data_IF_942188257318
#
_entry.id   IF_942188257318
#
_cell.length_a   1.000
_cell.length_b   1.000
_cell.length_c   1.000
_cell.angle_alpha   90.00
_cell.angle_beta   90.00
_cell.angle_gamma   90.00
#
_symmetry.space_group_name_H-M   'P 1'
#
loop_
_entity.id
_entity.type
_entity.pdbx_description
1 polymer ?
#
# COMPACT_ATOMS: atom_id res chain seq x y z
N UNK A 1 -0.30 -20.32 22.17
CA UNK A 1 -0.82 -20.14 23.41
C UNK A 1 -1.57 -18.48 23.66
N UNK A 2 -0.93 -18.00 23.03
CA UNK A 2 -1.20 -16.53 23.23
C UNK A 2 -2.20 -16.02 22.22
N UNK A 3 -2.50 -16.86 21.21
CA UNK A 3 -3.39 -16.10 20.10
C UNK A 3 -4.94 -17.59 20.20
N UNK A 4 -4.79 -18.04 21.12
CA UNK A 4 -6.05 -18.55 20.96
C UNK A 4 -6.74 -18.15 22.20
N UNK A 5 -6.76 -17.80 23.40
CA UNK A 5 -7.15 -17.28 24.50
C UNK A 5 -7.47 -15.52 24.84
N UNK A 6 -6.10 -15.11 24.11
CA UNK A 6 -6.10 -13.49 24.41
C UNK A 6 -6.12 -12.72 22.86
N UNK A 7 -5.88 -13.13 21.59
CA UNK A 7 -5.86 -12.30 20.62
C UNK A 7 -7.26 -11.40 20.58
N UNK A 8 -8.55 -12.04 20.84
CA UNK A 8 -9.99 -11.52 20.90
C UNK A 8 -9.70 -10.20 21.51
N UNK A 9 -9.66 -10.61 23.16
CA UNK A 9 -9.72 -9.53 24.22
C UNK A 9 -8.70 -8.49 23.76
N UNK A 10 -7.37 -8.82 23.17
CA UNK A 10 -6.30 -7.37 22.89
C UNK A 10 -7.04 -6.86 21.61
N UNK A 11 -7.39 -7.50 20.45
CA UNK A 11 -8.18 -6.67 19.52
C UNK A 11 -9.19 -5.75 19.71
N UNK A 12 -10.02 -6.38 20.34
CA UNK A 12 -11.12 -5.33 20.77
C UNK A 12 -10.59 -4.20 21.62
N UNK A 13 -9.55 -4.28 22.43
CA UNK A 13 -9.02 -3.13 23.10
C UNK A 13 -8.11 -2.51 22.30
N UNK A 14 -7.57 -2.65 21.32
CA UNK A 14 -7.09 -1.84 19.95
C UNK A 14 -7.95 -1.19 19.21
N UNK A 15 -8.99 -1.70 18.84
CA UNK A 15 -10.06 -1.03 17.96
C UNK A 15 -10.16 0.00 18.89
N UNK A 16 -9.60 0.36 19.90
CA UNK A 16 -9.81 2.28 20.47
C UNK A 16 -8.80 2.76 20.47
N UNK A 17 -7.73 2.24 19.82
CA UNK A 17 -6.27 2.92 19.38
C UNK A 17 -6.39 4.19 18.16
N UNK A 18 -5.79 5.03 18.29
CA UNK A 18 -5.62 5.65 17.04
C UNK A 18 -4.91 5.23 15.79
N UNK A 19 -4.19 4.59 16.04
CA UNK A 19 -3.56 3.23 14.65
C UNK A 19 -5.02 2.57 14.52
N UNK A 20 -6.22 2.40 14.83
CA UNK A 20 -7.34 1.36 14.38
C UNK A 20 -7.66 2.43 13.07
N UNK A 21 -7.72 1.98 11.61
CA UNK A 21 -8.95 2.70 10.79
C UNK A 21 -9.95 1.26 10.29
N UNK A 22 -10.98 1.74 10.33
CA UNK A 22 -12.03 0.80 10.07
C UNK A 22 -11.72 -0.05 8.65
N UNK A 23 -12.11 -1.14 8.73
CA UNK A 23 -11.39 -2.10 7.89
C UNK A 23 -10.62 -3.23 7.99
N UNK A 24 -9.88 -2.89 8.70
CA UNK A 24 -8.13 -3.38 9.45
C UNK A 24 -9.27 -4.66 9.34
N UNK A 25 -8.42 -5.82 8.89
CA UNK A 25 -7.97 -7.37 9.66
C UNK A 25 -7.46 -7.48 10.80
N UNK A 26 -7.80 -8.24 11.26
CA UNK A 26 -7.33 -8.98 13.06
C UNK A 26 -6.01 -8.51 12.89
N UNK A 27 -5.27 -9.33 11.93
CA UNK A 27 -3.67 -9.37 12.01
C UNK A 27 -3.17 -8.08 11.48
N UNK A 28 -3.82 -6.82 11.00
CA UNK A 28 -3.93 -5.36 10.41
C UNK A 28 -3.51 -4.82 12.05
N UNK A 29 -4.82 -5.29 12.23
CA UNK A 29 -4.68 -4.11 13.93
C UNK A 29 -3.66 -4.18 14.34
N UNK A 30 -3.05 -6.14 14.63
CA UNK A 30 -1.94 -6.50 15.26
C UNK A 30 -1.16 -6.11 14.45
N UNK A 31 -0.55 -5.68 13.27
CA UNK A 31 0.40 -5.22 12.43
C UNK A 31 0.56 -3.81 12.78
N UNK A 32 -0.62 -2.81 12.66
CA UNK A 32 -0.49 -1.69 12.79
C UNK A 32 0.11 -1.36 14.42
N UNK A 33 0.32 -1.88 15.40
CA UNK A 33 0.37 -1.94 16.97
C UNK A 33 1.82 -2.39 17.59
N UNK A 34 2.51 -2.83 16.20
CA UNK A 34 3.74 -3.85 16.87
C UNK A 34 3.49 -5.21 16.68
N UNK A 35 2.77 -5.86 16.84
CA UNK A 35 2.61 -6.92 17.37
C UNK A 35 2.09 -7.88 15.83
N UNK A 36 3.97 -8.13 15.14
CA UNK A 36 3.86 -8.90 13.94
C UNK A 36 3.86 -10.03 14.07
N UNK A 37 3.34 -10.63 12.69
CA UNK A 37 3.26 -12.21 12.50
C UNK A 37 5.10 -12.26 11.50
N UNK A 38 5.59 -13.36 11.55
CA UNK A 38 7.10 -13.67 11.27
C UNK A 38 6.84 -13.61 9.35
N UNK A 39 5.69 -12.58 8.98
CA UNK A 39 5.87 -13.28 7.50
C UNK A 39 5.27 -12.00 7.08
N UNK A 40 5.50 -10.57 7.31
CA UNK A 40 5.63 -9.14 6.71
C UNK A 40 6.67 -8.99 5.73
N UNK A 41 6.06 -8.85 4.65
CA UNK A 41 7.15 -8.32 3.52
C UNK A 41 6.45 -7.39 2.58
N UNK A 42 7.58 -6.34 2.18
CA UNK A 42 7.02 -5.79 1.20
C UNK A 42 7.88 -5.91 -0.25
N UNK A 43 6.77 -5.92 -1.17
CA UNK A 43 7.00 -5.94 -2.78
C UNK A 43 7.09 -4.90 -3.76
N UNK A 44 7.66 -5.02 -4.98
CA UNK A 44 7.55 -4.50 -5.76
C UNK A 44 8.47 -4.21 -7.16
N UNK A 45 8.09 -3.86 -8.50
CA UNK A 45 8.49 -4.04 -9.43
C UNK A 45 9.62 -2.74 -9.88
N UNK A 46 10.53 -2.42 -10.03
CA UNK A 46 11.21 -1.48 -10.57
C UNK A 46 12.41 -0.88 -9.70
N UNK A 47 13.05 0.57 -10.51
CA UNK A 47 14.59 0.37 -10.12
C UNK A 47 14.02 1.49 -8.57
N UNK A 48 14.34 0.46 -7.15
CA UNK A 48 14.87 1.03 -5.87
C UNK A 48 16.37 0.87 -5.22
N UNK A 49 17.00 1.76 -5.06
CA UNK A 49 18.51 1.39 -4.47
C UNK A 49 17.97 1.22 -3.23
N UNK A 50 18.69 0.82 -2.33
CA UNK A 50 18.87 0.73 -0.94
C UNK A 50 20.49 0.47 -0.09
N UNK A 51 20.64 1.16 0.65
CA UNK A 51 21.58 0.96 1.32
C UNK A 51 21.03 -0.26 2.87
N UNK A 52 21.99 -1.12 3.23
CA UNK A 52 21.71 -1.65 4.66
C UNK A 52 22.55 -1.34 5.80
N UNK A 53 21.84 -1.21 7.06
CA UNK A 53 22.32 -1.12 8.36
C UNK A 53 22.75 -2.38 8.94
N UNK A 54 23.51 -2.02 9.51
CA UNK A 54 24.68 -3.02 10.36
C UNK A 54 23.98 -3.07 11.58
N UNK A 55 24.45 -3.78 12.50
CA UNK A 55 23.93 -4.19 13.88
C UNK A 55 24.56 -2.64 14.90
N UNK A 56 25.40 -2.00 14.69
CA UNK A 56 25.82 -0.97 15.30
C UNK A 56 25.04 0.69 14.44
N UNK A 57 24.22 0.47 13.65
CA UNK A 57 23.53 1.63 13.51
C UNK A 57 24.36 2.32 12.36
N UNK A 58 25.48 1.80 11.76
CA UNK A 58 26.34 1.83 10.48
C UNK A 58 25.67 1.66 9.33
N UNK A 59 25.23 2.78 8.03
CA UNK A 59 24.52 2.43 6.84
C UNK A 59 25.85 1.84 6.08
N UNK A 60 25.37 0.93 5.72
CA UNK A 60 26.41 0.24 4.27
C UNK A 60 26.75 1.16 3.12
N UNK A 61 28.17 1.25 2.67
CA UNK A 61 28.54 2.27 1.60
C UNK A 61 27.94 1.03 0.14
N UNK A 62 27.25 0.12 0.24
CA UNK A 62 27.13 -0.52 -0.39
C UNK A 62 25.61 -0.98 -0.72
N UNK A 63 25.36 -0.54 -2.05
CA UNK A 63 24.19 -0.34 -2.72
C UNK A 63 23.39 -1.24 -3.09
N UNK A 64 22.17 -1.69 -2.86
CA UNK A 64 21.72 -2.99 -3.74
C UNK A 64 20.83 -2.08 -4.40
N UNK A 65 21.00 -2.30 -5.50
CA UNK A 65 20.12 -1.89 -6.90
C UNK A 65 19.30 -2.60 -7.49
N UNK A 66 17.68 -2.94 -7.48
CA UNK A 66 16.72 -3.97 -7.77
C UNK A 66 16.52 -3.36 -9.34
N UNK A 67 16.99 -2.55 -10.24
CA UNK A 67 16.76 -2.63 -11.72
C UNK A 67 16.94 -3.18 -12.43
N UNK A 68 17.87 -4.45 -12.03
CA UNK A 68 17.74 -5.83 -12.78
C UNK A 68 16.77 -6.82 -12.12
N UNK A 69 15.79 -6.58 -11.29
CA UNK A 69 14.76 -7.10 -10.54
C UNK A 69 13.55 -7.41 -11.58
N UNK A 70 13.32 -7.37 -13.21
CA UNK A 70 12.52 -7.45 -13.77
C UNK A 70 11.21 -8.31 -13.28
N UNK A 71 11.11 -8.90 -12.51
CA UNK A 71 9.99 -10.13 -11.75
C UNK A 71 9.30 -9.76 -10.76
N UNK A 72 10.21 -8.46 -9.93
CA UNK A 72 9.96 -8.14 -8.55
C UNK A 72 10.76 -8.38 -7.46
N UNK A 73 11.28 -7.63 -6.66
CA UNK A 73 12.05 -7.80 -5.29
C UNK A 73 10.93 -7.89 -3.97
N UNK A 74 10.98 -8.67 -3.24
CA UNK A 74 10.88 -8.50 -1.28
C UNK A 74 11.56 -9.00 -0.85
N UNK A 75 11.03 -7.97 0.04
CA UNK A 75 11.70 -7.52 1.51
C UNK A 75 10.84 -8.24 2.99
N UNK A 76 11.82 -8.40 3.59
CA UNK A 76 11.24 -9.24 4.84
C UNK A 76 10.97 -8.03 6.27
N UNK A 77 10.65 -7.83 6.84
CA UNK A 77 10.02 -7.18 7.69
C UNK A 77 11.75 -6.64 8.81
N UNK A 78 12.60 -7.83 8.54
CA UNK A 78 13.81 -7.22 9.46
C UNK A 78 14.76 -6.76 8.45
N UNK A 79 14.41 -6.52 7.12
CA UNK A 79 15.45 -6.13 6.37
C UNK A 79 14.82 -4.61 6.19
N UNK A 80 13.88 -4.46 6.01
CA UNK A 80 12.67 -3.29 6.30
C UNK A 80 13.43 -2.10 7.03
N UNK A 81 13.41 -2.76 8.25
CA UNK A 81 13.60 -1.99 9.54
C UNK A 81 14.82 -1.56 9.70
N UNK A 82 16.39 -1.92 8.94
CA UNK A 82 17.51 -1.62 8.74
C UNK A 82 18.03 -1.43 7.60
N UNK A 83 16.95 -1.08 6.07
CA UNK A 83 17.63 -0.80 4.88
C UNK A 83 16.92 0.83 4.95
N UNK A 84 17.73 1.77 4.22
CA UNK A 84 17.23 2.87 3.75
C UNK A 84 17.12 3.04 2.20
N UNK A 85 16.06 3.31 1.58
CA UNK A 85 15.74 3.47 0.24
C UNK A 85 16.04 4.91 -0.30
N UNK A 86 16.26 4.61 -1.92
CA UNK A 86 16.16 5.48 -2.65
C UNK A 86 15.46 5.35 -3.94
N UNK A 87 15.19 6.40 -4.38
CA UNK A 87 13.96 5.82 -5.55
C UNK A 87 14.91 6.87 -6.49
N UNK A 88 15.78 5.27 -7.65
CA UNK A 88 16.39 6.50 -9.10
C UNK A 88 15.28 7.08 -9.82
N UNK A 89 16.45 8.12 -10.75
CA UNK A 89 16.18 9.27 -11.24
C UNK A 89 15.23 8.58 -12.71
N UNK A 90 15.17 7.37 -12.59
CA UNK A 90 14.86 6.80 -13.93
C UNK A 90 13.34 6.34 -14.17
N UNK A 91 12.79 6.18 -12.71
CA UNK A 91 11.63 6.35 -12.36
C UNK A 91 10.60 7.87 -12.44
N UNK A 92 9.79 7.63 -13.18
CA UNK A 92 9.21 9.06 -13.85
C UNK A 92 7.97 8.96 -12.85
N UNK A 93 7.07 7.58 -12.01
CA UNK A 93 5.70 7.60 -11.47
C UNK A 93 5.93 6.07 -11.09
N UNK A 94 4.93 6.35 -9.95
CA UNK A 94 4.92 5.03 -8.70
C UNK A 94 2.96 4.50 -8.85
N UNK A 95 3.26 3.48 -8.83
CA UNK A 95 1.91 2.52 -9.01
C UNK A 95 1.81 1.73 -8.09
N UNK A 96 0.68 2.35 -6.88
CA UNK A 96 0.41 1.08 -5.99
C UNK A 96 -0.95 0.52 -6.39
N UNK A 97 -0.29 -0.75 -6.24
CA UNK A 97 -1.84 -2.13 -6.76
C UNK A 97 -1.58 -2.95 -5.39
N UNK A 98 -3.37 -2.59 -5.27
CA UNK A 98 -4.14 -3.53 -4.40
C UNK A 98 -4.16 -5.38 -4.58
N UNK A 99 -4.69 -5.31 -5.76
CA UNK A 99 -4.87 -7.05 -6.51
C UNK A 99 -3.69 -7.53 -6.66
N UNK A 100 -3.32 -8.39 -5.96
CA UNK A 100 -1.85 -9.49 -6.33
C UNK A 100 -1.87 -9.82 -7.75
N UNK A 101 -3.07 -10.07 -8.26
CA UNK A 101 -2.85 -10.47 -10.05
C UNK A 101 -2.66 -9.61 -11.00
N UNK A 102 -3.43 -9.10 -10.48
CA UNK A 102 -3.02 -7.34 -11.25
C UNK A 102 -1.65 -7.09 -11.26
N UNK A 103 -1.10 -6.94 -10.41
CA UNK A 103 0.36 -6.46 -9.55
C UNK A 103 1.54 -7.48 -10.92
N UNK A 104 0.92 -8.62 -10.51
CA UNK A 104 1.71 -9.66 -11.44
C UNK A 104 1.49 -9.62 -12.85
N UNK A 105 0.46 -9.19 -13.25
CA UNK A 105 0.71 -8.98 -14.62
C UNK A 105 1.01 -7.69 -15.47
N UNK A 106 1.29 -6.88 -14.38
CA UNK A 106 1.97 -5.63 -15.40
C UNK A 106 3.72 -5.73 -15.47
N UNK A 107 3.62 -5.54 -16.73
CA UNK A 107 4.96 -5.60 -17.55
C UNK A 107 6.28 -4.73 -16.59
N UNK A 108 7.80 -4.96 -16.72
CA UNK A 108 8.45 -4.41 -16.28
C UNK A 108 8.72 -3.17 -17.03
N UNK A 109 8.49 -2.13 -16.63
CA UNK A 109 9.06 -0.47 -17.22
C UNK A 109 10.10 0.10 -16.40
N UNK A 110 11.53 0.48 -16.83
CA UNK A 110 12.20 0.99 -15.84
C UNK A 110 12.00 2.47 -15.43
N UNK A 111 11.01 3.07 -15.72
CA UNK A 111 10.08 4.45 -15.69
C UNK A 111 9.05 4.05 -14.38
N UNK A 112 8.59 3.15 -14.29
CA UNK A 112 7.31 3.04 -13.26
C UNK A 112 8.11 1.74 -11.94
N UNK A 113 7.40 2.45 -11.07
CA UNK A 113 7.71 1.66 -9.67
C UNK A 113 6.60 0.80 -9.52
N UNK A 114 6.29 -0.41 -9.90
CA UNK A 114 5.05 -0.55 -9.23
C UNK A 114 4.81 -1.26 -7.75
N UNK A 115 4.56 -1.14 -6.63
CA UNK A 115 4.67 -1.73 -5.24
C UNK A 115 3.35 -2.34 -4.94
N UNK A 116 3.23 -3.09 -4.36
CA UNK A 116 2.22 -4.68 -3.89
C UNK A 116 1.61 -3.79 -2.80
N UNK A 117 0.17 -3.68 -2.94
CA UNK A 117 -0.33 -3.31 -1.50
C UNK A 117 -1.14 -4.34 -1.18
N UNK A 118 -0.97 -5.23 0.07
CA UNK A 118 -1.90 -6.56 0.20
C UNK A 118 -2.74 -5.93 1.67
N UNK A 119 -3.60 -4.98 1.51
CA UNK A 119 -4.06 -3.98 2.90
C UNK A 119 -3.67 -3.09 3.19
N UNK A 120 -3.60 -2.77 4.50
CA UNK A 120 -3.09 -1.62 5.06
C UNK A 120 -1.51 -1.97 5.09
N UNK A 121 -0.83 -1.05 5.14
CA UNK A 121 0.75 -1.05 5.05
C UNK A 121 0.97 -1.08 6.75
N UNK A 122 1.64 -2.31 7.23
CA UNK A 122 2.43 -2.02 8.51
C UNK A 122 3.42 -0.90 8.90
N UNK A 123 3.66 -0.65 10.30
CA UNK A 123 4.10 0.66 10.52
C UNK A 123 5.83 0.68 9.90
N UNK A 124 6.46 -0.47 9.55
CA UNK A 124 7.46 -0.85 9.48
C UNK A 124 7.75 -0.55 7.31
N UNK A 125 6.56 -0.98 6.61
CA UNK A 125 6.34 -0.35 5.21
C UNK A 125 6.02 1.06 4.99
N UNK A 126 5.13 1.54 6.20
CA UNK A 126 5.33 2.85 5.96
C UNK A 126 6.60 3.95 5.98
N UNK A 127 6.98 3.01 6.70
CA UNK A 127 8.23 3.82 7.07
C UNK A 127 9.29 3.86 6.41
N UNK A 128 9.58 2.69 5.34
CA UNK A 128 10.24 2.42 4.41
C UNK A 128 9.91 3.16 3.45
N UNK A 129 7.95 3.11 2.86
CA UNK A 129 8.08 3.77 2.02
C UNK A 129 7.49 5.35 2.11
N UNK A 130 7.56 5.69 3.12
CA UNK A 130 7.55 7.46 3.53
C UNK A 130 9.60 7.64 3.09
N UNK A 131 10.76 7.20 3.91
CA UNK A 131 11.93 6.86 3.62
C UNK A 131 12.34 7.49 1.98
N UNK A 132 11.16 6.40 1.02
CA UNK A 132 11.50 6.22 -0.38
C UNK A 132 10.73 7.53 -0.59
N UNK A 133 9.81 7.75 -0.44
CA UNK A 133 8.99 8.99 -1.17
C UNK A 133 9.90 10.48 -0.48
N UNK A 134 10.51 10.78 0.53
CA UNK A 134 11.34 11.76 0.65
C UNK A 134 12.86 11.59 0.02
N UNK A 135 12.89 10.41 -0.80
CA UNK A 135 14.06 10.62 -2.02
C UNK A 135 13.35 10.93 -3.32
N UNK A 136 12.18 10.76 -3.56
CA UNK A 136 11.38 11.16 -4.24
C UNK A 136 11.50 12.54 -5.38
N UNK A 137 11.58 12.77 -6.55
CA UNK A 137 11.26 14.14 -7.26
C UNK A 137 9.98 14.45 -6.25
N UNK A 138 9.94 15.89 -6.18
CA UNK A 138 8.96 16.62 -5.86
C UNK A 138 7.55 16.50 -6.70
N UNK A 139 7.92 16.16 -8.05
CA UNK A 139 6.88 16.49 -8.97
C UNK A 139 6.29 14.78 -9.80
N UNK A 140 7.14 13.77 -8.69
CA UNK A 140 6.65 12.19 -9.24
C UNK A 140 5.24 12.39 -8.64
N UNK A 141 4.74 11.40 -9.86
CA UNK A 141 3.51 11.19 -9.73
C UNK A 141 2.98 9.83 -9.07
N UNK A 142 2.45 9.49 -8.03
CA UNK A 142 1.56 8.35 -7.58
C UNK A 142 0.59 8.08 -7.74
N UNK A 143 0.21 6.94 -8.11
CA UNK A 143 -1.23 6.24 -8.53
C UNK A 143 -1.54 5.30 -7.55
N UNK A 144 -3.25 4.87 -7.65
CA UNK A 144 -3.10 4.03 -6.88
C UNK A 144 -4.93 3.46 -7.73
N UNK A 145 -4.28 1.62 -7.79
CA UNK A 145 -5.64 0.64 -8.05
C UNK A 145 -5.52 -0.29 -7.25
N UNK A 146 -7.42 0.31 -6.36
CA UNK A 146 -7.61 -1.05 -5.51
C UNK A 146 -8.84 -1.41 -5.81
N UNK A 147 -9.67 -2.37 -5.08
CA UNK A 147 -11.04 -2.47 -5.40
C UNK A 147 -12.31 -1.40 -5.28
N UNK A 148 -12.53 -1.51 -6.03
CA UNK A 148 -13.92 -0.51 -6.02
C UNK A 148 -14.82 -0.95 -4.73
N UNK A 149 -14.59 -0.94 -3.73
CA UNK A 149 -15.36 -1.35 -2.40
C UNK A 149 -14.96 0.13 -1.07
N UNK A 150 -15.55 -0.05 -0.19
CA UNK A 150 -15.48 0.22 1.03
C UNK A 150 -14.27 0.15 2.01
N UNK A 151 -13.62 -1.47 1.49
CA UNK A 151 -12.08 -1.64 1.72
C UNK A 151 -11.36 -0.95 1.26
N UNK A 152 -11.59 -0.62 -0.44
CA UNK A 152 -10.15 -0.42 -1.07
C UNK A 152 -10.18 0.93 -1.42
N UNK A 153 -11.79 1.48 -0.77
CA UNK A 153 -11.47 3.08 -0.94
C UNK A 153 -10.80 3.73 0.54
N UNK A 154 -11.13 2.97 1.24
CA UNK A 154 -10.41 3.78 2.99
C UNK A 154 -8.60 2.74 2.57
N UNK A 155 -8.66 1.60 1.81
CA UNK A 155 -6.91 1.49 1.70
C UNK A 155 -6.40 2.76 0.76
N UNK A 156 -6.85 3.43 -0.09
CA UNK A 156 -6.37 4.63 -0.98
C UNK A 156 -6.51 5.76 0.03
N UNK A 157 -7.43 5.80 0.77
CA UNK A 157 -7.64 7.00 1.60
C UNK A 157 -6.15 7.24 2.80
N UNK A 158 -6.42 6.15 3.15
CA UNK A 158 -4.94 5.33 4.33
C UNK A 158 -3.86 6.05 3.80
N UNK A 159 -3.81 5.21 2.52
CA UNK A 159 -2.34 5.31 1.54
C UNK A 159 -2.18 6.57 1.39
N UNK A 160 -2.87 7.87 0.99
CA UNK A 160 -2.68 8.95 0.31
C UNK A 160 -2.48 9.73 1.74
N UNK A 161 -2.94 9.71 2.84
CA UNK A 161 -2.58 10.19 4.16
C UNK A 161 -1.13 10.01 4.42
N UNK A 162 -0.90 8.56 4.80
CA UNK A 162 0.30 8.40 5.54
C UNK A 162 1.25 8.26 4.77
N UNK A 163 1.15 8.03 3.28
CA UNK A 163 2.26 7.52 2.47
C UNK A 163 2.87 8.39 1.48
N UNK A 164 1.77 8.75 0.58
CA UNK A 164 1.44 9.02 -0.94
C UNK A 164 1.08 10.30 -1.12
N UNK A 165 1.53 11.72 -0.32
CA UNK A 165 0.66 12.71 -0.56
C UNK A 165 0.08 12.24 -1.89
N UNK A 166 -1.01 13.56 -2.56
CA UNK A 166 -1.69 13.90 -3.67
C UNK A 166 -2.00 12.36 -4.46
N UNK A 167 -1.81 11.50 -3.89
CA UNK A 167 -2.25 10.16 -4.64
C UNK A 167 -3.23 9.97 -5.51
N UNK A 168 -3.26 9.74 -6.78
CA UNK A 168 -4.23 10.11 -8.01
C UNK A 168 -4.78 8.41 -8.44
N UNK A 169 -6.01 8.10 -7.68
CA UNK A 169 -7.11 6.83 -8.18
C UNK A 169 -6.50 6.97 -9.92
N UNK A 170 -6.63 5.41 -9.84
CA UNK A 170 -6.44 4.97 -11.25
C UNK A 170 -6.41 3.81 -11.17
N UNK A 171 -8.08 3.51 -12.62
CA UNK A 171 -8.64 2.67 -12.87
C UNK A 171 -9.92 2.64 -11.65
N UNK A 172 -10.00 3.53 -10.92
CA UNK A 172 -11.11 3.50 -9.63
C UNK A 172 -12.29 4.75 -10.08
N UNK A 173 -12.27 5.18 -10.99
CA UNK A 173 -13.23 6.28 -11.71
C UNK A 173 -14.93 5.93 -11.80
N UNK A 174 -15.37 6.34 -12.12
CA UNK A 174 -16.64 5.87 -12.84
C UNK A 174 -16.85 5.50 -13.81
N UNK A 175 -16.43 5.93 -14.81
CA UNK A 175 -16.24 4.66 -16.21
C UNK A 175 -15.51 3.75 -15.86
N UNK A 176 -14.50 3.24 -15.57
CA UNK A 176 -14.02 2.09 -14.70
C UNK A 176 -15.18 1.28 -14.05
N UNK A 177 -15.76 1.95 -12.97
CA UNK A 177 -16.70 1.07 -12.64
C UNK A 177 -18.17 0.70 -13.44
N UNK A 178 -18.40 1.39 -14.29
CA UNK A 178 -19.60 1.34 -15.29
C UNK A 178 -18.87 0.09 -16.57
N UNK A 179 -17.84 -0.06 -16.45
CA UNK A 179 -17.32 -0.90 -17.67
C UNK A 179 -16.97 -2.23 -16.51
N UNK A 180 -16.43 -2.22 -15.42
CA UNK A 180 -16.80 -3.24 -14.99
C UNK A 180 -18.11 -4.30 -15.11
N UNK A 181 -19.01 -3.53 -14.56
CA UNK A 181 -20.56 -3.72 -14.41
C UNK A 181 -21.03 -4.49 -15.70
N UNK A 182 -20.57 -3.67 -16.87
CA UNK A 182 -20.53 -4.21 -18.36
C UNK A 182 -19.98 -5.32 -18.27
N UNK A 183 -19.12 -5.64 -18.17
CA UNK A 183 -18.69 -7.02 -18.22
C UNK A 183 -18.87 -8.13 -17.18
N UNK A 184 -20.01 -8.03 -16.02
CA UNK A 184 -20.24 -8.62 -15.25
C UNK A 184 -19.64 -8.95 -13.44
N UNK A 185 -19.10 -8.30 -13.47
CA UNK A 185 -18.06 -8.30 -12.58
C UNK A 185 -18.94 -7.26 -11.01
N UNK A 186 -19.80 -6.81 -11.48
CA UNK A 186 -20.76 -6.08 -10.40
C UNK A 186 -20.78 -6.83 -9.53
N UNK A 187 -20.65 -6.37 -8.36
CA UNK A 187 -21.12 -6.87 -7.05
C UNK A 187 -22.59 -6.40 -6.09
N UNK A 188 -23.47 -6.84 -6.20
CA UNK A 188 -24.76 -6.68 -5.35
C UNK A 188 -24.12 -5.51 -4.01
N UNK A 189 -24.23 -4.45 -3.78
CA UNK A 189 -24.27 -3.77 -2.14
C UNK A 189 -25.54 -4.36 -1.71
N UNK A 190 -25.13 -4.65 0.03
CA UNK A 190 -26.16 -4.72 0.61
C UNK A 190 -26.29 -3.36 1.34
N UNK A 191 -27.80 -3.15 2.16
CA UNK A 191 -28.41 -1.73 2.72
C UNK A 191 -26.88 -0.94 3.57
N UNK A 192 -26.47 -2.08 4.61
CA UNK A 192 -25.60 -1.32 5.47
C UNK A 192 -24.07 -0.98 4.50
N UNK A 193 -23.69 -1.55 3.76
CA UNK A 193 -22.71 -1.11 3.11
C UNK A 193 -22.56 0.01 2.51
N UNK A 194 -23.74 0.43 1.71
CA UNK A 194 -24.29 1.27 0.94
C UNK A 194 -24.48 2.76 1.84
N UNK A 195 -25.13 2.28 3.11
CA UNK A 195 -25.28 3.84 4.01
C UNK A 195 -23.76 4.23 4.52
N UNK A 196 -22.89 2.94 4.33
CA UNK A 196 -21.02 3.68 5.04
C UNK A 196 -20.55 3.87 4.00
N UNK A 197 -21.10 3.71 2.29
CA UNK A 197 -19.85 4.10 1.27
C UNK A 197 -20.71 5.87 1.52
N UNK A 198 -22.45 6.14 0.82
CA UNK A 198 -22.58 7.38 1.30
C UNK A 198 -22.33 8.25 2.18
N UNK A 199 -21.93 7.90 3.55
CA UNK A 199 -21.30 8.60 4.34
C UNK A 199 -19.47 8.95 4.49
N UNK A 200 -19.31 8.13 3.31
CA UNK A 200 -17.53 8.08 3.35
C UNK A 200 -17.36 9.21 2.72
N UNK A 201 -16.52 10.21 2.71
CA UNK A 201 -15.89 11.19 1.98
C UNK A 201 -14.67 10.35 1.53
N UNK A 202 -14.68 10.32 -0.04
CA UNK A 202 -13.96 9.36 -0.90
C UNK A 202 -12.72 10.04 -0.93
N UNK A 203 -12.86 11.42 -1.14
CA UNK A 203 -11.77 12.43 -1.66
C UNK A 203 -11.61 12.65 -2.74
N UNK A 204 -10.61 12.57 -3.79
CA UNK A 204 -10.56 12.44 -5.09
C UNK A 204 -11.91 11.94 -5.96
N UNK A 205 -12.36 10.24 -5.76
CA UNK A 205 -12.86 9.58 -6.11
C UNK A 205 -14.62 10.46 -6.40
N UNK A 206 -14.62 10.81 -5.87
CA UNK A 206 -15.94 12.04 -6.00
C UNK A 206 -15.82 12.89 -6.83
N UNK A 207 -14.76 13.08 -7.66
CA UNK A 207 -14.67 13.84 -8.38
C UNK A 207 -14.83 13.64 -10.17
N UNK A 208 -15.78 13.59 -11.00
CA UNK A 208 -16.00 13.35 -12.15
C UNK A 208 -14.38 13.48 -13.32
N UNK A 209 -13.91 12.15 -13.82
CA UNK A 209 -12.91 12.71 -14.24
C UNK A 209 -13.16 13.42 -15.30
N UNK A 210 -12.22 14.57 -15.55
CA UNK A 210 -12.12 15.78 -16.10
C UNK A 210 -12.34 15.79 -17.61
N UNK A 211 -13.73 15.53 -18.67
CA UNK A 211 -13.73 15.55 -19.82
C UNK A 211 -12.60 15.72 -21.02
#
# INVERSE_FOLDING_TARGET
>A
MFERIYQGAVIEALKYSPLYEEGMSDDEILAAHGILSYSQTLEWKGAVEYCLINQNGIVSEEKIDTSANYYGTVLNAQTLEHARPILKNSVEKIIVIENKANYESMEYNPKILYIFCHGYFSPKEVRFLQMLMGTAPKEIQCYHWGDMDYGGIQIYIYNEKNIFPELIPWEMDVASYEEALKNGKGITLNSGKREKLEMLNAGKLEVPASQ
#
